data_IF_290230986317
#
_entry.id   IF_290230986317
#
_cell.length_a   1.000
_cell.length_b   1.000
_cell.length_c   1.000
_cell.angle_alpha   90.00
_cell.angle_beta   90.00
_cell.angle_gamma   90.00
#
_symmetry.space_group_name_H-M   'P 1'
#
loop_
_entity.id
_entity.type
_entity.pdbx_description
1 polymer ?
#
# COMPACT_ATOMS: atom_id res chain seq x y z
N UNK A 1 26.50 -19.42 -45.17
CA UNK A 1 26.76 -17.90 -44.20
C UNK A 1 25.54 -16.83 -44.76
N UNK A 2 24.46 -16.74 -44.40
CA UNK A 2 23.58 -15.62 -44.10
C UNK A 2 22.61 -15.38 -43.09
N UNK A 3 23.02 -14.97 -42.06
CA UNK A 3 22.55 -15.09 -40.65
C UNK A 3 21.12 -13.88 -40.37
N UNK A 4 20.33 -14.67 -39.70
CA UNK A 4 19.81 -13.50 -38.64
C UNK A 4 19.12 -12.80 -39.61
N UNK A 5 17.83 -12.03 -38.95
CA UNK A 5 17.61 -11.56 -37.96
C UNK A 5 15.81 -11.43 -38.08
N UNK A 6 15.57 -12.41 -37.34
CA UNK A 6 13.83 -12.02 -37.09
C UNK A 6 13.90 -11.15 -35.82
N UNK A 7 13.02 -10.38 -36.17
CA UNK A 7 13.05 -8.63 -34.95
C UNK A 7 11.79 -9.82 -34.30
N UNK A 8 11.56 -10.05 -33.50
CA UNK A 8 11.04 -10.50 -32.07
C UNK A 8 10.29 -8.95 -31.38
N UNK A 9 9.88 -8.27 -31.86
CA UNK A 9 9.09 -7.50 -30.85
C UNK A 9 9.04 -7.65 -29.64
N UNK A 10 9.61 -8.14 -28.42
CA UNK A 10 9.50 -8.38 -27.33
C UNK A 10 8.17 -7.69 -26.47
N UNK A 11 6.87 -7.99 -26.90
CA UNK A 11 5.45 -7.35 -26.03
C UNK A 11 6.30 -7.15 -24.70
N UNK A 12 6.02 -5.49 -24.43
CA UNK A 12 6.38 -5.06 -23.32
C UNK A 12 5.21 -5.00 -22.41
N UNK A 13 5.03 -5.78 -21.60
CA UNK A 13 3.71 -6.43 -20.93
C UNK A 13 3.99 -5.32 -20.16
N UNK A 14 2.78 -4.46 -20.09
CA UNK A 14 2.79 -3.48 -19.57
C UNK A 14 1.58 -3.92 -18.15
N UNK A 15 2.70 -4.20 -17.25
CA UNK A 15 1.80 -4.92 -16.31
C UNK A 15 0.86 -3.84 -15.27
N UNK A 16 -0.07 -3.77 -15.71
CA UNK A 16 -1.25 -2.66 -14.94
C UNK A 16 -0.81 -3.35 -13.49
N UNK A 17 -1.00 -2.24 -12.89
CA UNK A 17 -1.13 -3.20 -11.24
C UNK A 17 -2.47 -3.27 -10.54
N UNK A 18 -2.88 -4.32 -10.23
CA UNK A 18 -4.78 -4.07 -9.80
C UNK A 18 -4.47 -3.66 -8.04
N UNK A 19 -4.65 -2.37 -8.39
CA UNK A 19 -4.90 -1.83 -6.89
C UNK A 19 -6.12 -2.55 -6.33
N UNK A 20 -7.21 -2.75 -6.38
CA UNK A 20 -8.14 -3.48 -5.77
C UNK A 20 -7.78 -4.94 -4.76
N UNK A 21 -6.77 -5.71 -5.89
CA UNK A 21 -6.55 -6.83 -5.64
C UNK A 21 -5.61 -6.80 -3.95
N UNK A 22 -4.26 -6.03 -4.45
CA UNK A 22 -3.42 -5.48 -3.32
C UNK A 22 -4.41 -4.63 -2.23
N UNK A 23 -4.91 -4.00 -2.29
CA UNK A 23 -5.84 -3.54 -1.15
C UNK A 23 -6.93 -4.49 -0.37
N UNK A 24 -7.51 -5.52 -1.11
CA UNK A 24 -8.33 -6.25 -0.82
C UNK A 24 -7.38 -7.58 -0.13
N UNK A 25 -5.84 -8.10 -0.32
CA UNK A 25 -5.02 -8.73 0.44
C UNK A 25 -4.96 -7.94 1.70
N UNK A 26 -4.75 -6.68 1.21
CA UNK A 26 -3.61 -5.46 2.31
C UNK A 26 -4.88 -5.60 3.68
N UNK A 27 -5.78 -5.52 3.46
CA UNK A 27 -6.93 -5.09 4.71
C UNK A 27 -6.46 -6.05 5.65
N UNK A 28 -6.92 -7.54 5.56
CA UNK A 28 -6.57 -8.25 6.39
C UNK A 28 -5.49 -8.18 7.69
N UNK A 29 -4.61 -7.63 7.08
CA UNK A 29 -3.17 -7.78 7.55
C UNK A 29 -2.88 -6.07 8.27
N UNK A 30 -4.14 -5.24 8.10
CA UNK A 30 -3.73 -3.82 7.97
C UNK A 30 -3.00 -3.64 9.36
N UNK A 31 -3.72 -4.23 11.12
CA UNK A 31 -3.13 -4.19 12.22
C UNK A 31 -1.61 -4.44 12.17
N UNK A 32 -1.05 -5.68 11.51
CA UNK A 32 0.70 -5.49 11.18
C UNK A 32 1.02 -4.81 10.47
N UNK A 33 0.85 -4.25 9.90
CA UNK A 33 0.89 -3.36 8.50
C UNK A 33 1.22 -1.79 9.90
N UNK A 34 0.31 -1.49 10.08
CA UNK A 34 0.51 -0.54 11.01
C UNK A 34 1.38 -0.40 12.11
N UNK A 35 1.13 -1.16 12.95
CA UNK A 35 2.42 -2.09 13.76
C UNK A 35 4.50 -1.36 13.11
N UNK A 36 4.82 -2.06 12.08
CA UNK A 36 5.37 -1.32 11.51
C UNK A 36 5.65 -0.18 10.54
N UNK A 37 4.70 0.18 10.30
CA UNK A 37 4.75 1.77 9.78
C UNK A 37 4.41 2.56 10.74
N UNK A 38 3.80 2.81 11.41
CA UNK A 38 3.22 3.68 12.63
C UNK A 38 3.38 3.21 14.06
N UNK A 39 4.77 3.13 14.35
CA UNK A 39 4.95 2.41 15.20
C UNK A 39 4.76 2.99 16.80
N UNK A 40 4.48 4.10 17.24
CA UNK A 40 4.17 5.09 18.13
C UNK A 40 2.42 4.71 18.26
N UNK A 41 1.90 4.33 17.35
CA UNK A 41 0.57 4.07 17.72
C UNK A 41 -0.03 2.44 18.82
N UNK A 42 -1.31 2.63 18.76
CA UNK A 42 -1.88 1.42 19.41
C UNK A 42 -3.18 1.15 18.73
N UNK A 43 -3.85 -0.32 19.13
CA UNK A 43 -5.09 -0.33 18.47
C UNK A 43 -6.40 0.25 19.70
N UNK A 44 -7.16 0.92 19.26
CA UNK A 44 -8.61 1.46 20.05
C UNK A 44 -9.66 1.03 19.09
N UNK A 45 -10.80 -0.30 19.61
CA UNK A 45 -11.32 -1.05 19.09
C UNK A 45 -10.98 -1.35 17.59
N UNK A 46 -11.83 -0.73 16.83
CA UNK A 46 -11.52 -0.91 15.40
C UNK A 46 -10.22 -0.28 14.92
N UNK A 47 -10.02 0.65 15.43
CA UNK A 47 -8.70 1.83 15.39
C UNK A 47 -7.43 1.29 15.59
N UNK A 48 -6.34 1.56 14.41
CA UNK A 48 -5.06 2.01 14.91
C UNK A 48 -5.19 3.80 15.10
N UNK A 49 -4.49 4.20 16.15
CA UNK A 49 -4.38 5.67 16.72
C UNK A 49 -2.99 5.89 17.05
N UNK A 50 -2.12 7.13 16.69
CA UNK A 50 -0.90 7.41 16.71
C UNK A 50 -1.04 8.79 16.20
N UNK A 51 0.12 9.55 16.63
CA UNK A 51 0.42 10.59 16.39
C UNK A 51 0.29 11.62 15.20
N UNK A 52 1.02 10.69 13.84
CA UNK A 52 0.81 11.45 12.64
C UNK A 52 1.89 10.15 11.68
N UNK A 53 1.62 10.89 10.35
CA UNK A 53 2.10 9.12 9.00
C UNK A 53 3.25 8.83 9.20
N UNK A 54 4.58 9.97 10.21
CA UNK A 54 5.90 9.12 10.52
C UNK A 54 5.68 8.49 12.04
N UNK A 55 4.69 8.14 12.28
CA UNK A 55 4.81 7.08 13.47
C UNK A 55 4.49 7.33 14.85
N UNK A 56 4.80 8.50 14.58
CA UNK A 56 5.21 9.38 16.82
C UNK A 56 3.66 9.00 17.56
N UNK A 57 4.10 9.02 18.61
CA UNK A 57 2.77 8.82 19.32
C UNK A 57 1.37 9.99 19.62
N UNK A 58 0.56 9.91 20.59
CA UNK A 58 -0.48 10.56 19.45
C UNK A 58 -1.33 10.08 19.54
N UNK A 59 -2.88 10.58 19.00
CA UNK A 59 -4.08 11.00 18.99
C UNK A 59 -4.37 11.40 17.08
N UNK A 60 -3.87 12.05 17.13
CA UNK A 60 -4.32 12.74 15.38
C UNK A 60 -4.41 11.78 14.56
N UNK A 61 -3.65 10.93 14.60
CA UNK A 61 -3.43 9.84 13.09
C UNK A 61 -4.32 8.68 13.49
N UNK A 62 -5.17 8.49 12.68
CA UNK A 62 -6.72 7.27 12.75
C UNK A 62 -6.44 6.62 11.53
N UNK A 63 -6.20 5.37 11.81
CA UNK A 63 -6.66 4.15 10.58
C UNK A 63 -7.74 3.24 11.02
N UNK A 64 -9.01 3.21 10.45
CA UNK A 64 -9.91 2.48 10.34
C UNK A 64 -9.48 0.30 10.06
N UNK A 65 -8.86 -0.25 10.59
CA UNK A 65 -8.74 -1.37 10.53
C UNK A 65 -9.55 -2.18 9.70
N UNK A 66 -10.79 -1.90 9.88
CA UNK A 66 -11.50 -2.84 9.10
C UNK A 66 -11.92 -2.33 7.70
N UNK A 67 -11.86 -0.85 7.18
CA UNK A 67 -11.96 -0.36 5.79
C UNK A 67 -10.85 -0.09 5.13
N UNK A 68 -9.88 0.35 6.07
CA UNK A 68 -8.46 0.74 5.35
C UNK A 68 -8.33 2.31 5.33
N UNK A 69 -9.60 2.94 5.61
CA UNK A 69 -9.82 4.56 5.83
C UNK A 69 -8.92 5.22 6.69
N UNK A 70 -8.12 6.37 6.46
CA UNK A 70 -7.23 6.74 7.20
C UNK A 70 -7.48 8.30 7.32
N UNK A 71 -6.86 8.76 8.44
CA UNK A 71 -6.35 10.67 8.03
C UNK A 71 -5.80 10.87 9.33
N UNK A 72 -4.88 11.76 9.02
CA UNK A 72 -4.09 12.83 10.09
C UNK A 72 -4.92 14.09 10.18
N UNK A 73 -5.89 14.36 11.36
CA UNK A 73 -6.13 14.96 11.79
C UNK A 73 -5.58 16.20 11.93
N UNK A 74 -4.64 16.65 12.37
CA UNK A 74 -3.79 17.44 12.45
C UNK A 74 -3.27 17.82 11.34
N UNK A 75 -2.99 17.08 10.36
CA UNK A 75 -2.23 17.34 9.16
C UNK A 75 -3.41 17.58 7.87
N UNK A 76 -4.24 17.24 8.25
CA UNK A 76 -5.80 17.81 6.90
C UNK A 76 -5.55 16.45 5.88
N UNK A 77 -4.71 15.66 6.08
CA UNK A 77 -4.49 14.58 5.18
C UNK A 77 -5.58 13.22 5.45
N UNK A 78 -5.62 12.41 4.48
CA UNK A 78 -6.42 10.93 4.75
C UNK A 78 -6.64 10.32 3.53
N UNK A 79 -6.75 9.06 3.18
CA UNK A 79 -6.92 8.42 2.23
C UNK A 79 -7.73 7.39 2.45
N UNK A 80 -8.66 6.87 1.49
CA UNK A 80 -9.46 5.51 1.69
C UNK A 80 -9.16 4.04 1.81
N UNK A 81 -8.05 3.58 1.44
CA UNK A 81 -7.28 1.84 1.35
C UNK A 81 -5.91 2.21 2.12
N UNK A 82 -5.46 0.89 2.15
CA UNK A 82 -4.22 0.57 2.80
C UNK A 82 -2.93 1.00 1.29
N UNK A 83 -3.23 0.90 0.28
CA UNK A 83 -2.00 1.32 -0.89
C UNK A 83 -2.03 3.19 -0.41
N UNK A 84 -3.35 4.18 -0.68
CA UNK A 84 -3.56 5.36 0.41
C UNK A 84 -2.45 5.53 1.38
N UNK A 85 -2.60 4.90 2.40
CA UNK A 85 -1.83 4.73 3.55
C UNK A 85 -0.61 4.55 3.72
N UNK A 86 -0.14 3.37 2.65
CA UNK A 86 1.22 3.27 2.45
C UNK A 86 1.92 4.02 1.53
N UNK A 87 1.79 4.63 0.37
CA UNK A 87 1.93 5.51 0.02
C UNK A 87 2.28 6.85 0.55
N UNK A 88 1.31 7.26 1.57
CA UNK A 88 1.35 8.52 2.36
C UNK A 88 2.67 8.63 3.65
N UNK A 89 2.61 7.18 4.34
CA UNK A 89 3.48 7.32 5.31
C UNK A 89 4.91 7.22 4.73
N UNK A 90 5.14 6.17 3.53
CA UNK A 90 6.27 6.23 2.62
C UNK A 90 6.83 7.67 1.82
N UNK A 91 5.82 8.09 1.67
CA UNK A 91 6.21 9.58 1.33
C UNK A 91 6.48 9.50 -0.39
N UNK A 92 6.01 8.76 -1.05
CA UNK A 92 5.66 7.82 -2.16
C UNK A 92 4.83 7.58 -3.06
N UNK A 93 4.23 7.59 -4.61
CA UNK A 93 3.14 7.48 -4.99
C UNK A 93 2.45 6.38 -4.78
N UNK A 94 1.26 5.95 -5.00
CA UNK A 94 0.71 4.64 -5.28
C UNK A 94 1.11 3.70 -5.93
N UNK A 95 1.13 3.44 -7.11
CA UNK A 95 1.84 3.10 -7.96
C UNK A 95 2.92 2.22 -7.40
N UNK A 96 3.65 3.15 -6.71
CA UNK A 96 4.84 2.70 -6.02
C UNK A 96 4.61 1.87 -4.66
N UNK A 97 4.05 2.72 -4.24
CA UNK A 97 3.33 1.61 -2.70
C UNK A 97 2.98 0.39 -2.92
N UNK A 98 2.04 0.00 -4.09
CA UNK A 98 1.19 -0.66 -4.29
C UNK A 98 2.17 -1.71 -4.45
N UNK A 99 2.94 -1.65 -5.54
CA UNK A 99 4.15 -2.33 -5.87
C UNK A 99 4.91 -3.08 -4.68
N UNK A 100 5.21 -2.35 -3.64
CA UNK A 100 5.94 -2.98 -2.57
C UNK A 100 4.98 -3.35 -1.76
N UNK A 101 3.53 -3.17 -1.16
CA UNK A 101 2.93 -3.80 -0.72
C UNK A 101 2.55 -4.89 -1.18
N UNK A 102 2.38 -5.04 -2.44
CA UNK A 102 1.95 -6.61 -3.39
C UNK A 102 3.74 -7.52 -2.98
N UNK A 103 4.54 -7.07 -3.40
CA UNK A 103 6.40 -7.55 -2.82
C UNK A 103 5.59 -8.08 -1.14
N UNK A 104 6.00 -7.48 -0.45
CA UNK A 104 5.66 -7.75 1.21
C UNK A 104 4.60 -8.48 1.39
N UNK A 105 3.65 -8.47 0.76
CA UNK A 105 2.47 -10.00 0.80
C UNK A 105 2.25 -10.96 -0.19
N UNK A 106 3.29 -11.70 -0.87
CA UNK A 106 4.15 -12.02 -2.01
C UNK A 106 2.66 -12.46 -2.99
N UNK A 107 1.65 -11.12 -3.35
CA UNK A 107 0.68 -11.41 -4.12
C UNK A 107 1.52 -10.81 -5.50
N UNK A 108 1.12 -11.73 -6.48
CA UNK A 108 1.98 -11.66 -7.85
C UNK A 108 0.78 -10.82 -8.41
N UNK A 109 1.50 -9.26 -9.03
CA UNK A 109 1.27 -7.95 -9.54
C UNK A 109 1.34 -8.34 -10.95
N UNK A 110 0.16 -9.21 -11.72
CA UNK A 110 -0.09 -9.04 -13.06
C UNK A 110 -1.15 -10.77 -13.16
N UNK A 111 -2.25 -10.31 -13.26
CA UNK A 111 -3.42 -10.84 -14.02
C UNK A 111 -2.90 -12.05 -14.89
N UNK A 112 -2.67 -13.27 -14.82
CA UNK A 112 -2.53 -14.45 -15.90
C UNK A 112 -3.87 -14.59 -16.16
N UNK A 113 -3.57 -14.36 -17.59
CA UNK A 113 -4.28 -15.74 -18.54
C UNK A 113 -3.18 -16.24 -20.04
#
# INVERSE_FOLDING_TARGET
MIASNRLRHARFRRTTIDFAAVNRVALPHLEPLCRRWLPGGRRIGAEWVCGNLRGEAGQSCKVNLRTGRWADFAAGQGGGDPVSLAAAVAGIGQAEAARNLARMLDIKVGGGW
#
